data_IF_484880972951
#
_entry.id   IF_484880972951
#
_cell.length_a   1.000
_cell.length_b   1.000
_cell.length_c   1.000
_cell.angle_alpha   90.00
_cell.angle_beta   90.00
_cell.angle_gamma   90.00
#
_symmetry.space_group_name_H-M   'P 1'
#
loop_
_entity.id
_entity.type
_entity.pdbx_description
1 polymer ?
#
# COMPACT_ATOMS: atom_id res chain seq x y z
N UNK A 1 -4.07 57.95 -6.58
CA UNK A 1 -4.62 58.43 -7.32
C UNK A 1 -3.75 59.29 -8.04
N UNK A 2 -3.30 59.14 -9.13
CA UNK A 2 -3.73 58.46 -10.69
C UNK A 2 -2.93 58.61 -11.66
N UNK A 3 -2.48 57.77 -12.50
CA UNK A 3 -2.50 57.78 -13.85
C UNK A 3 -1.31 59.44 -15.08
N UNK A 4 -0.48 58.40 -15.28
CA UNK A 4 -0.26 58.74 -16.88
C UNK A 4 0.85 59.35 -17.36
N UNK A 5 1.91 59.13 -17.88
CA UNK A 5 1.72 58.67 -19.12
C UNK A 5 2.92 58.28 -20.13
N UNK A 6 2.85 57.70 -21.29
CA UNK A 6 3.71 57.27 -22.32
C UNK A 6 4.77 57.71 -22.61
N UNK A 7 5.79 57.62 -23.06
CA UNK A 7 6.91 57.52 -24.59
C UNK A 7 7.43 56.12 -24.51
N UNK A 8 6.64 55.44 -25.37
CA UNK A 8 7.09 54.83 -26.32
C UNK A 8 8.37 55.22 -27.73
N UNK A 9 8.78 54.36 -28.69
CA UNK A 9 10.07 55.09 -29.44
C UNK A 9 11.25 55.24 -29.36
N UNK A 10 11.83 53.80 -29.50
CA UNK A 10 12.74 53.66 -30.10
C UNK A 10 13.14 51.84 -30.78
N UNK A 11 12.97 51.55 -31.90
CA UNK A 11 13.71 50.38 -32.65
C UNK A 11 13.42 49.18 -31.92
N UNK A 12 12.39 48.38 -32.48
CA UNK A 12 12.51 47.44 -33.71
C UNK A 12 13.79 47.26 -34.82
N UNK A 13 13.78 46.11 -34.84
CA UNK A 13 14.56 46.04 -35.48
C UNK A 13 15.96 45.26 -36.47
N UNK A 14 16.57 44.28 -35.38
CA UNK A 14 17.36 43.34 -36.16
C UNK A 14 17.64 41.72 -35.22
N UNK A 15 16.75 41.33 -35.92
CA UNK A 15 16.36 39.48 -35.61
C UNK A 15 18.13 38.99 -35.98
N UNK A 16 18.18 38.17 -35.12
CA UNK A 16 18.18 36.62 -35.49
C UNK A 16 18.17 35.40 -34.66
N UNK A 17 17.17 34.68 -34.97
CA UNK A 17 16.32 33.61 -34.44
C UNK A 17 17.56 32.39 -34.67
N UNK A 18 17.58 32.07 -33.56
CA UNK A 18 18.11 30.48 -33.55
C UNK A 18 18.02 30.31 -32.51
N UNK A 19 17.18 29.32 -31.71
CA UNK A 19 17.39 28.88 -30.43
C UNK A 19 17.80 27.34 -30.95
N UNK A 20 19.41 26.92 -30.83
CA UNK A 20 19.59 25.97 -30.69
C UNK A 20 19.60 24.73 -29.79
N UNK A 21 18.75 24.06 -29.76
CA UNK A 21 18.13 22.83 -28.49
C UNK A 21 19.25 22.20 -27.66
N UNK A 22 19.45 21.58 -26.66
CA UNK A 22 19.97 20.65 -25.58
C UNK A 22 20.98 20.93 -25.27
N UNK A 23 20.94 21.64 -24.28
CA UNK A 23 21.30 21.81 -23.23
C UNK A 23 21.04 20.35 -22.46
N UNK A 24 21.36 19.03 -22.67
CA UNK A 24 21.34 17.62 -22.04
C UNK A 24 21.47 17.74 -20.28
N UNK A 25 20.88 18.18 -19.43
CA UNK A 25 20.90 18.08 -18.35
C UNK A 25 20.64 16.68 -17.97
N UNK A 26 21.83 16.31 -17.86
CA UNK A 26 21.64 14.71 -17.03
C UNK A 26 21.89 15.12 -15.61
N UNK A 27 20.61 14.92 -15.73
CA UNK A 27 19.94 15.00 -14.09
C UNK A 27 20.03 13.74 -13.07
N UNK A 28 20.53 13.34 -12.27
CA UNK A 28 21.21 12.13 -11.66
C UNK A 28 20.01 11.03 -11.46
N UNK A 29 19.92 10.24 -11.86
CA UNK A 29 19.67 9.10 -12.39
C UNK A 29 20.58 7.63 -11.78
N UNK A 30 21.10 8.01 -9.92
CA UNK A 30 20.96 7.15 -9.01
C UNK A 30 20.92 8.23 -7.99
N UNK A 31 19.75 7.31 -7.22
CA UNK A 31 19.64 6.36 -6.28
C UNK A 31 18.08 5.83 -6.20
N UNK A 32 17.96 4.30 -6.61
CA UNK A 32 16.81 3.69 -6.09
C UNK A 32 16.82 2.49 -6.62
N UNK A 33 18.01 1.86 -5.74
CA UNK A 33 18.24 0.90 -6.40
C UNK A 33 19.55 0.09 -4.83
N UNK A 34 19.40 0.78 -3.61
CA UNK A 34 19.64 0.18 -2.49
C UNK A 34 18.99 -0.50 -1.32
N UNK A 35 18.04 -0.82 -1.38
CA UNK A 35 17.09 -1.34 -0.12
C UNK A 35 17.08 -2.46 0.34
N UNK A 36 17.63 -3.62 -0.66
CA UNK A 36 17.38 -4.92 -0.86
C UNK A 36 17.96 -5.63 0.46
N UNK A 37 19.28 -4.86 0.99
CA UNK A 37 19.89 -5.89 1.89
C UNK A 37 19.10 -5.51 3.54
N UNK A 38 18.34 -4.70 3.62
CA UNK A 38 17.93 -4.36 5.08
C UNK A 38 16.74 -5.51 5.27
N UNK A 39 16.19 -5.86 4.41
CA UNK A 39 15.43 -6.99 4.54
C UNK A 39 15.45 -8.40 4.37
N UNK A 40 16.81 -8.56 4.32
CA UNK A 40 17.35 -9.97 4.70
C UNK A 40 17.04 -10.34 5.97
N UNK A 41 17.45 -9.15 6.87
CA UNK A 41 17.02 -9.71 8.47
C UNK A 41 15.80 -9.95 9.10
N UNK A 42 14.79 -9.32 8.05
CA UNK A 42 13.09 -9.45 8.79
C UNK A 42 12.64 -10.70 8.03
N UNK A 43 13.35 -11.85 7.21
CA UNK A 43 13.03 -13.00 6.68
C UNK A 43 12.96 -14.46 7.81
N UNK A 44 13.77 -14.03 8.68
CA UNK A 44 14.49 -14.91 10.22
C UNK A 44 13.51 -14.75 11.23
N UNK A 45 12.24 -13.60 10.60
CA UNK A 45 11.51 -13.66 12.38
C UNK A 45 10.55 -14.36 12.36
N UNK A 46 10.39 -15.05 13.25
CA UNK A 46 9.16 -16.00 13.45
C UNK A 46 7.88 -15.35 13.67
N UNK A 47 6.83 -15.79 13.40
CA UNK A 47 5.01 -15.49 13.17
C UNK A 47 4.58 -16.32 13.28
N UNK A 48 3.35 -16.13 14.25
CA UNK A 48 2.70 -16.76 14.43
C UNK A 48 1.32 -17.24 13.22
N UNK A 49 1.40 -18.48 12.48
CA UNK A 49 0.39 -18.38 11.96
C UNK A 49 -0.87 -19.75 12.82
N UNK A 50 -1.74 -18.84 12.49
CA UNK A 50 -3.37 -19.40 12.59
C UNK A 50 -4.10 -19.54 11.57
N UNK A 51 -4.12 -21.37 11.64
CA UNK A 51 -5.44 -21.66 10.44
C UNK A 51 -7.03 -21.60 10.94
N UNK A 52 -7.94 -21.11 10.45
CA UNK A 52 -9.48 -20.78 10.81
C UNK A 52 -10.10 -21.60 10.65
N UNK A 53 -10.96 -22.13 10.32
CA UNK A 53 -11.67 -23.12 10.06
C UNK A 53 -13.27 -22.99 9.96
N UNK A 54 -13.45 -21.61 10.45
CA UNK A 54 -14.64 -21.22 11.10
C UNK A 54 -15.03 -20.31 12.48
N UNK A 55 -15.96 -19.22 12.51
CA UNK A 55 -16.14 -18.59 13.51
C UNK A 55 -18.08 -18.25 14.05
N UNK A 56 -17.99 -18.51 15.02
CA UNK A 56 -19.36 -18.14 15.27
C UNK A 56 -19.59 -17.30 16.61
N UNK A 57 -20.76 -16.78 16.63
CA UNK A 57 -21.06 -15.63 17.43
C UNK A 57 -21.86 -15.98 18.57
N UNK A 58 -22.00 -16.10 19.70
CA UNK A 58 -22.55 -16.90 20.90
C UNK A 58 -22.75 -15.66 21.63
N UNK A 59 -23.82 -15.54 22.31
CA UNK A 59 -24.75 -15.07 23.36
C UNK A 59 -23.75 -15.62 24.67
N UNK A 60 -23.54 -14.47 25.66
CA UNK A 60 -23.33 -15.53 27.09
C UNK A 60 -23.62 -15.85 27.27
N UNK A 61 -25.13 -16.40 27.58
CA UNK A 61 -25.97 -17.27 28.46
C UNK A 61 -25.92 -18.51 27.54
N UNK A 62 -25.76 -18.19 25.97
CA UNK A 62 -25.54 -19.63 25.66
C UNK A 62 -24.02 -20.02 25.61
N UNK A 63 -22.70 -19.33 25.59
CA UNK A 63 -21.11 -19.48 26.02
C UNK A 63 -21.16 -20.36 27.27
N UNK A 64 -22.07 -19.87 28.65
CA UNK A 64 -21.97 -20.66 29.44
C UNK A 64 -23.03 -21.58 29.85
N UNK A 65 -23.77 -21.90 28.87
CA UNK A 65 -24.47 -23.58 28.66
C UNK A 65 -23.60 -25.11 27.98
N UNK A 66 -22.65 -23.95 27.50
CA UNK A 66 -22.10 -25.00 26.69
C UNK A 66 -20.72 -26.12 27.72
N UNK A 67 -20.86 -27.26 27.69
CA UNK A 67 -20.40 -28.57 28.31
C UNK A 67 -20.00 -29.56 27.58
N UNK A 68 -19.73 -30.90 28.07
CA UNK A 68 -19.09 -31.87 27.62
C UNK A 68 -20.30 -32.17 26.97
N UNK A 69 -19.73 -32.24 25.07
CA UNK A 69 -20.62 -32.81 24.07
C UNK A 69 -21.76 -31.85 23.86
N UNK A 70 -21.55 -30.70 24.18
CA UNK A 70 -22.27 -29.47 23.19
C UNK A 70 -21.51 -29.55 21.67
N UNK A 71 -22.90 -29.33 20.62
CA UNK A 71 -22.21 -28.87 19.23
C UNK A 71 -22.43 -27.69 18.95
N UNK A 72 -21.50 -26.65 18.10
CA UNK A 72 -21.56 -25.63 17.88
C UNK A 72 -21.35 -25.22 15.96
N UNK A 73 -22.37 -25.38 15.79
CA UNK A 73 -22.25 -24.78 14.09
C UNK A 73 -21.41 -23.57 14.14
N UNK A 74 -20.46 -23.60 13.04
CA UNK A 74 -19.66 -22.64 12.74
C UNK A 74 -20.75 -21.95 11.32
N UNK A 75 -19.84 -20.66 11.04
CA UNK A 75 -20.69 -20.09 9.44
C UNK A 75 -20.19 -20.59 8.47
N UNK A 76 -19.10 -21.48 8.46
CA UNK A 76 -18.12 -22.20 6.78
C UNK A 76 -18.98 -23.49 6.80
N UNK A 77 -19.36 -23.61 5.27
CA UNK A 77 -19.81 -24.79 4.71
C UNK A 77 -18.53 -25.66 4.49
N UNK A 78 -19.42 -26.88 4.36
CA UNK A 78 -18.10 -28.13 4.02
C UNK A 78 -17.78 -28.11 2.27
N UNK A 79 -16.20 -28.23 2.54
CA UNK A 79 -16.00 -27.74 1.04
C UNK A 79 -15.32 -26.44 0.85
N UNK A 80 -15.39 -25.48 1.67
CA UNK A 80 -14.84 -24.57 1.56
C UNK A 80 -13.40 -24.29 2.08
N UNK A 81 -12.52 -23.03 1.32
CA UNK A 81 -11.22 -23.12 1.87
C UNK A 81 -11.09 -22.44 3.50
N UNK A 82 -9.97 -22.45 4.07
CA UNK A 82 -9.89 -22.29 5.84
C UNK A 82 -9.10 -21.37 5.48
N UNK A 83 -9.44 -20.19 6.45
CA UNK A 83 -8.40 -18.76 6.54
C UNK A 83 -7.12 -18.98 7.14
N UNK A 84 -6.26 -18.25 6.88
CA UNK A 84 -5.00 -18.62 6.96
C UNK A 84 -4.26 -17.27 7.89
N UNK A 85 -4.38 -16.99 9.06
CA UNK A 85 -4.02 -15.66 9.48
C UNK A 85 -2.44 -16.06 10.12
N UNK A 86 -1.86 -14.65 9.70
CA UNK A 86 -0.49 -14.48 10.41
C UNK A 86 -0.56 -13.02 11.47
N UNK A 87 -0.16 -13.12 12.63
CA UNK A 87 -0.41 -12.12 13.41
C UNK A 87 -1.71 -11.04 13.53
N UNK A 88 -2.75 -12.35 13.27
CA UNK A 88 -4.01 -11.20 13.15
C UNK A 88 -4.63 -10.58 11.75
N UNK A 89 -3.61 -11.38 10.89
CA UNK A 89 -3.87 -10.82 9.77
C UNK A 89 -4.41 -11.72 8.69
N UNK A 90 -5.70 -12.06 7.74
CA UNK A 90 -5.22 -12.39 7.02
C UNK A 90 -5.01 -12.91 5.84
N UNK A 91 -4.24 -13.30 4.86
CA UNK A 91 -3.09 -13.45 4.61
C UNK A 91 -2.67 -14.06 3.12
N UNK A 92 -3.85 -15.30 3.78
CA UNK A 92 -4.14 -16.59 2.41
C UNK A 92 -5.89 -17.28 2.95
N UNK A 93 -5.98 -17.97 1.96
CA UNK A 93 -7.03 -19.43 2.17
C UNK A 93 -6.43 -20.46 1.70
N UNK A 94 -6.60 -21.42 2.00
CA UNK A 94 -6.00 -22.89 1.60
C UNK A 94 -6.94 -23.97 2.14
N UNK A 95 -6.87 -25.35 0.96
CA UNK A 95 -8.09 -26.25 1.20
C UNK A 95 -7.41 -27.44 2.18
#
# INVERSE_FOLDING_TARGET
MSDTENMDWQELDQGDATPDGADTAQGGGADVAEGGGDLEAVFDVPVKVSAVLGITNLTVNQLLKLGSGSIVELDRKVGEAIDIYVNNRLVARGE
#
